data_IF_057904713742
#
_entry.id   IF_057904713742
#
_cell.length_a   1.000
_cell.length_b   1.000
_cell.length_c   1.000
_cell.angle_alpha   90.00
_cell.angle_beta   90.00
_cell.angle_gamma   90.00
#
_symmetry.space_group_name_H-M   'P 1'
#
loop_
_entity.id
_entity.type
_entity.pdbx_description
1 polymer ?
#
# COMPACT_ATOMS: atom_id res chain seq x y z
N UNK A 1 -17.33 14.30 0.53
CA UNK A 1 -18.25 14.38 -0.47
C UNK A 1 -19.26 12.98 -0.27
N UNK A 2 -20.26 13.19 -0.21
CA UNK A 2 -21.19 12.27 -0.06
C UNK A 2 -21.56 11.79 -1.13
N UNK A 3 -21.76 9.94 -1.43
CA UNK A 3 -21.59 9.15 -2.38
C UNK A 3 -22.44 8.22 -2.36
N UNK A 4 -23.82 7.75 -2.97
CA UNK A 4 -24.75 7.03 -2.84
C UNK A 4 -24.13 5.72 -3.99
N UNK A 5 -24.14 4.09 -3.31
CA UNK A 5 -23.81 3.39 -4.07
C UNK A 5 -24.32 2.11 -3.32
N UNK A 6 -24.88 0.98 -4.56
CA UNK A 6 -25.59 -0.08 -4.15
C UNK A 6 -24.27 -1.04 -4.07
N UNK A 7 -24.21 -1.68 -2.71
CA UNK A 7 -23.55 -2.50 -2.03
C UNK A 7 -23.96 -3.60 -1.60
N UNK A 8 -23.78 -4.65 -1.29
CA UNK A 8 -24.51 -6.22 -0.65
C UNK A 8 -24.29 -6.06 0.53
N UNK A 9 -25.47 -6.05 1.70
CA UNK A 9 -25.58 -5.94 2.97
C UNK A 9 -24.52 -6.58 3.46
N UNK A 10 -24.39 -8.22 3.29
CA UNK A 10 -23.24 -9.15 3.69
C UNK A 10 -21.70 -8.60 3.42
N UNK A 11 -21.78 -8.13 2.56
CA UNK A 11 -20.24 -7.53 2.36
C UNK A 11 -19.81 -6.15 3.15
N UNK A 12 -20.90 -5.34 3.19
CA UNK A 12 -20.72 -4.43 4.09
C UNK A 12 -20.44 -4.92 5.85
N UNK A 13 -21.04 -5.56 6.11
CA UNK A 13 -21.28 -6.57 7.96
C UNK A 13 -20.22 -7.40 7.61
N UNK A 14 -19.39 -7.99 6.59
CA UNK A 14 -17.80 -8.94 6.89
C UNK A 14 -16.52 -7.59 7.15
N UNK A 15 -17.14 -6.56 5.85
CA UNK A 15 -15.78 -5.40 6.14
C UNK A 15 -16.08 -4.75 7.59
N UNK A 16 -17.11 -4.25 8.42
CA UNK A 16 -17.23 -3.76 9.25
C UNK A 16 -16.70 -4.35 10.26
N UNK A 17 -17.04 -5.78 10.40
CA UNK A 17 -16.59 -7.02 11.46
C UNK A 17 -14.65 -6.58 11.70
N UNK A 18 -14.43 -7.32 10.34
CA UNK A 18 -12.96 -7.43 9.70
C UNK A 18 -12.14 -6.37 10.29
N UNK A 19 -12.50 -5.27 10.09
CA UNK A 19 -12.01 -3.58 10.40
C UNK A 19 -12.22 -3.32 11.96
N UNK A 20 -13.15 -3.92 12.59
CA UNK A 20 -13.83 -3.18 13.52
C UNK A 20 -13.61 -1.89 13.54
N UNK A 21 -14.12 -1.04 12.74
CA UNK A 21 -14.87 -0.06 12.36
C UNK A 21 -16.70 -0.02 13.25
N UNK A 22 -16.69 1.33 13.63
CA UNK A 22 -18.04 1.66 14.27
C UNK A 22 -19.05 1.97 13.32
N UNK A 23 -18.89 2.08 11.73
CA UNK A 23 -19.91 2.26 11.18
C UNK A 23 -19.42 2.32 9.39
N UNK A 24 -20.35 2.03 9.03
CA UNK A 24 -20.26 1.84 7.34
C UNK A 24 -18.74 2.77 6.25
N UNK A 25 -19.10 4.31 7.42
CA UNK A 25 -18.51 5.10 6.40
C UNK A 25 -16.98 4.66 6.92
N UNK A 26 -16.46 4.61 8.26
CA UNK A 26 -15.55 4.03 8.63
C UNK A 26 -14.59 2.97 8.11
N UNK A 27 -15.52 1.60 7.55
CA UNK A 27 -15.32 0.54 7.20
C UNK A 27 -14.65 0.93 6.09
N UNK A 28 -15.68 1.44 5.20
CA UNK A 28 -15.35 2.16 3.74
C UNK A 28 -13.66 2.65 3.38
N UNK A 29 -13.44 3.68 4.42
CA UNK A 29 -12.22 4.11 4.30
C UNK A 29 -11.61 3.53 4.67
N UNK A 30 -11.45 2.53 5.96
CA UNK A 30 -10.00 1.55 6.32
C UNK A 30 -9.69 0.47 4.89
N UNK A 31 -10.97 -0.08 4.22
CA UNK A 31 -10.73 -0.49 3.50
C UNK A 31 -10.52 -0.24 1.94
N UNK A 32 -10.80 1.07 1.59
CA UNK A 32 -10.62 1.53 0.36
C UNK A 32 -8.86 2.20 0.40
N UNK A 33 -8.17 2.36 1.59
CA UNK A 33 -6.67 3.23 2.35
C UNK A 33 -6.18 1.50 2.11
N UNK A 34 -6.59 0.60 2.60
CA UNK A 34 -6.16 -0.77 2.70
C UNK A 34 -5.30 -1.49 1.03
N UNK A 35 -6.17 -1.18 0.29
CA UNK A 35 -6.68 -1.75 -0.83
C UNK A 35 -5.55 -0.90 -1.91
N UNK A 36 -5.32 0.32 -1.49
CA UNK A 36 -4.51 1.77 -2.23
C UNK A 36 -3.02 1.40 -2.13
N UNK A 37 -2.42 1.12 -0.65
CA UNK A 37 -1.67 0.66 -0.14
C UNK A 37 -1.25 -0.56 -0.45
N UNK A 38 -2.16 -1.57 -0.90
CA UNK A 38 -1.62 -2.90 -1.39
C UNK A 38 -1.13 -2.47 -2.85
N UNK A 39 -2.13 -1.57 -3.24
CA UNK A 39 -1.67 -1.35 -5.05
C UNK A 39 -0.25 -1.19 -4.98
N UNK A 40 -0.02 -0.04 -4.23
CA UNK A 40 1.46 0.91 -3.69
C UNK A 40 2.51 0.15 -3.78
N UNK A 41 1.98 -0.63 -3.19
CA UNK A 41 2.97 -1.79 -2.80
C UNK A 41 3.50 -2.76 -4.30
N UNK A 42 2.70 -3.42 -4.61
CA UNK A 42 2.82 -3.54 -5.77
C UNK A 42 3.59 -3.41 -6.90
N UNK A 43 2.78 -2.18 -7.09
CA UNK A 43 3.65 -1.07 -8.48
C UNK A 43 5.18 -1.07 -7.96
N UNK A 44 5.08 -0.34 -6.59
CA UNK A 44 6.87 -0.27 -6.12
C UNK A 44 7.83 -1.86 -6.12
N UNK A 45 7.31 -2.80 -5.95
CA UNK A 45 7.51 -4.57 -6.20
C UNK A 45 7.90 -4.82 -7.48
N UNK A 46 6.87 -3.99 -8.59
CA UNK A 46 7.09 -4.69 -10.07
C UNK A 46 8.32 -3.55 -10.53
N UNK A 47 8.36 -2.00 -9.70
CA UNK A 47 9.63 -0.96 -10.37
C UNK A 47 11.17 -1.79 -9.93
N UNK A 48 11.02 -2.19 -8.43
CA UNK A 48 12.18 -2.49 -8.12
C UNK A 48 12.34 -3.98 -8.96
N UNK A 49 11.65 -4.63 -9.74
CA UNK A 49 12.43 -5.66 -10.51
C UNK A 49 12.88 -5.03 -11.73
N UNK A 50 12.53 -4.02 -12.24
CA UNK A 50 12.80 -3.44 -13.65
C UNK A 50 13.73 -2.38 -13.04
N UNK A 51 14.14 -1.94 -11.96
CA UNK A 51 15.67 -1.08 -11.55
C UNK A 51 15.74 -1.90 -10.11
N UNK A 52 16.23 -2.44 -10.30
CA UNK A 52 17.07 -3.60 -8.93
C UNK A 52 17.84 -2.28 -8.17
N UNK A 53 17.28 -2.26 -7.03
CA UNK A 53 18.17 -1.25 -5.57
C UNK A 53 19.31 -2.06 -5.33
N UNK A 54 20.18 -1.58 -6.13
CA UNK A 54 22.32 -1.72 -5.80
C UNK A 54 22.60 -0.72 -4.69
N UNK A 55 22.21 -1.40 -3.53
CA UNK A 55 23.80 -0.94 -2.33
C UNK A 55 25.06 -1.37 -2.84
N UNK A 56 25.76 0.12 -2.65
CA UNK A 56 27.12 0.20 -2.84
C UNK A 56 27.23 -0.32 -1.12
N UNK A 57 28.26 -1.12 -0.84
CA UNK A 57 28.41 -1.20 0.65
C UNK A 57 29.95 -1.55 0.94
N UNK A 58 30.68 -1.40 1.98
CA UNK A 58 31.87 -1.55 2.19
C UNK A 58 32.33 -0.11 1.56
N UNK A 59 34.09 -0.01 2.54
CA UNK A 59 34.47 1.01 2.73
C UNK A 59 35.43 1.62 1.15
N UNK A 60 35.12 0.76 0.50
CA UNK A 60 35.93 0.57 -0.87
C UNK A 60 35.36 0.76 -2.30
N UNK A 61 34.57 0.49 -2.14
CA UNK A 61 33.30 0.84 -3.18
C UNK A 61 32.59 1.92 -2.53
N UNK A 62 32.46 2.88 -1.79
CA UNK A 62 32.46 4.31 -0.88
C UNK A 62 33.27 5.37 -1.43
N UNK A 63 34.50 4.64 -1.39
CA UNK A 63 36.04 5.40 -1.67
C UNK A 63 35.90 5.65 -3.03
N UNK A 64 35.50 4.31 -4.09
CA UNK A 64 35.72 4.45 -5.34
C UNK A 64 34.33 5.78 -6.05
N UNK A 65 33.54 5.86 -5.25
CA UNK A 65 32.43 6.48 -5.50
C UNK A 65 32.60 7.84 -5.32
N UNK A 66 33.43 8.14 -3.94
CA UNK A 66 33.67 9.46 -3.72
C UNK A 66 34.99 9.94 -4.20
N UNK A 67 35.70 9.30 -5.23
CA UNK A 67 36.47 9.83 -6.26
C UNK A 67 36.39 10.18 -7.49
N UNK A 68 34.94 9.83 -7.77
CA UNK A 68 34.68 10.71 -8.87
C UNK A 68 34.61 12.21 -9.03
#
# INVERSE_FOLDING_TARGET
MKVTALIEDKLIQDVIEMSGAKNVTEALRIALRDYLSRKKLLELSDQMVAEPVVFAYGADKLRDINQQ
#
